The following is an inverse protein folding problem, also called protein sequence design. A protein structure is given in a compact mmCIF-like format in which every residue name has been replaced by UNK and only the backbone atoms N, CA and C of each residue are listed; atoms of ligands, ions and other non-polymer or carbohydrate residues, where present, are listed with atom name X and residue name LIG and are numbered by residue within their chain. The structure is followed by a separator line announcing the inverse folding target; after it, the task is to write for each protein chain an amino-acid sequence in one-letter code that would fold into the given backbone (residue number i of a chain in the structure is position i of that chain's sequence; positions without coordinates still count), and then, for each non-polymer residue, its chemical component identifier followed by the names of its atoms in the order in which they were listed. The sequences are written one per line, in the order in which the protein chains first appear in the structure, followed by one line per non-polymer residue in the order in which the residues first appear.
data_IF_959796049102
#
_entry.id   IF_959796049102
#
_cell.length_a   1.000
_cell.length_b   1.000
_cell.length_c   1.000
_cell.angle_alpha   90.00
_cell.angle_beta   90.00
_cell.angle_gamma   90.00
#
_symmetry.space_group_name_H-M   'P 1'
#
loop_
_entity.id
_entity.type
_entity.pdbx_description
1 polymer ?
#
# COMPACT_ATOMS: atom_id res chain seq x y z
N UNK A 1 7.22 -34.97 1.42
CA UNK A 1 7.66 -33.23 0.26
C UNK A 1 6.72 -32.78 0.62
N UNK A 2 6.99 -31.29 0.37
CA UNK A 2 5.73 -30.34 0.81
C UNK A 2 5.44 -29.72 -0.65
N UNK A 3 3.53 -30.23 -0.86
CA UNK A 3 3.18 -29.95 -1.80
C UNK A 3 1.91 -29.94 -1.62
N UNK A 4 1.45 -28.61 -1.72
CA UNK A 4 -0.22 -27.91 -1.36
C UNK A 4 -0.46 -27.65 -2.91
N UNK A 5 -1.72 -28.41 -3.26
CA UNK A 5 -2.49 -27.36 -4.09
C UNK A 5 -3.46 -25.87 -4.31
N UNK A 6 -2.80 -25.83 -2.63
CA UNK A 6 -3.73 -23.87 -2.60
C UNK A 6 -2.06 -23.24 -2.59
N UNK A 7 -1.17 -23.61 -3.01
CA UNK A 7 -0.20 -23.05 -2.93
C UNK A 7 0.74 -22.73 -1.34
N UNK A 8 1.71 -22.32 -1.98
CA UNK A 8 2.63 -21.84 -0.65
C UNK A 8 3.45 -20.10 -0.71
N UNK A 9 3.83 -19.57 0.59
CA UNK A 9 4.39 -18.51 0.68
C UNK A 9 5.75 -18.78 1.57
N UNK A 10 6.86 -18.42 1.30
CA UNK A 10 8.02 -18.08 2.17
C UNK A 10 8.38 -16.66 2.60
N UNK A 11 8.39 -16.25 3.31
CA UNK A 11 8.87 -15.11 4.00
C UNK A 11 10.10 -14.96 4.69
N UNK A 12 11.53 -14.09 4.11
CA UNK A 12 12.40 -14.57 4.63
C UNK A 12 12.95 -12.90 5.15
N UNK A 13 13.78 -13.51 6.42
CA UNK A 13 14.06 -11.97 6.96
C UNK A 13 15.68 -12.21 6.92
N UNK A 14 16.23 -10.83 6.63
CA UNK A 14 17.79 -10.67 6.36
C UNK A 14 18.63 -10.18 7.94
N UNK A 15 17.30 -10.10 8.70
CA UNK A 15 18.21 -9.99 10.44
C UNK A 15 17.18 -10.89 11.12
N UNK A 16 17.58 -11.75 11.69
CA UNK A 16 17.03 -12.68 12.24
C UNK A 16 17.57 -13.01 14.20
N UNK A 17 18.61 -12.31 14.23
CA UNK A 17 19.03 -11.90 15.59
C UNK A 17 18.66 -11.13 16.48
N UNK A 18 17.98 -11.15 18.02
CA UNK A 18 18.11 -9.83 18.63
C UNK A 18 18.04 -8.69 18.17
N UNK A 19 17.11 -7.94 18.32
CA UNK A 19 17.43 -6.23 18.06
C UNK A 19 16.71 -4.94 18.73
N UNK A 20 17.36 -4.08 19.25
CA UNK A 20 16.86 -3.62 20.55
C UNK A 20 16.17 -2.58 19.56
N UNK A 21 15.04 -2.48 20.68
CA UNK A 21 14.16 -1.19 20.43
C UNK A 21 14.47 -0.32 21.17
N UNK A 22 13.72 0.85 20.88
CA UNK A 22 13.74 2.29 22.13
C UNK A 22 12.56 2.48 22.54
N UNK A 23 11.06 2.56 21.64
CA UNK A 23 9.90 2.49 22.39
C UNK A 23 9.33 1.96 21.04
N UNK A 24 7.85 2.14 21.90
CA UNK A 24 6.80 1.61 20.99
C UNK A 24 5.44 2.50 21.19
N UNK A 25 4.88 3.12 20.74
CA UNK A 25 3.91 4.46 20.02
C UNK A 25 2.45 4.14 19.40
N UNK A 26 1.67 4.52 19.82
CA UNK A 26 0.32 4.25 18.69
C UNK A 26 0.61 5.76 17.62
N UNK A 27 0.45 5.38 16.47
CA UNK A 27 0.79 5.86 15.56
C UNK A 27 -0.23 7.27 15.22
N UNK A 28 -1.27 7.39 15.78
CA UNK A 28 -2.35 8.51 16.35
C UNK A 28 -2.98 8.12 17.56
N UNK A 29 -4.10 9.31 18.12
CA UNK A 29 -4.38 8.57 19.19
C UNK A 29 -6.18 8.46 19.08
N UNK A 30 -6.16 8.01 17.74
CA UNK A 30 -7.54 7.52 17.27
C UNK A 30 -8.58 6.56 17.41
N UNK A 31 -9.13 5.85 17.81
CA UNK A 31 -9.72 4.20 18.36
C UNK A 31 -10.32 3.44 17.02
N UNK A 32 -10.23 4.67 15.98
CA UNK A 32 -10.17 3.16 14.74
C UNK A 32 -9.15 2.85 13.87
N UNK A 33 -8.01 3.18 14.38
CA UNK A 33 -6.54 3.04 13.74
C UNK A 33 -5.87 1.97 15.08
N UNK A 34 -4.99 0.95 14.82
CA UNK A 34 -4.74 -0.08 15.42
C UNK A 34 -2.88 -0.10 15.05
N UNK A 35 -2.64 0.39 14.57
CA UNK A 35 -1.25 0.64 13.89
C UNK A 35 -0.57 1.30 15.16
N UNK A 36 1.00 0.95 15.38
CA UNK A 36 2.09 0.89 16.09
C UNK A 36 3.28 1.24 15.45
N UNK A 37 3.90 2.11 15.95
CA UNK A 37 5.21 2.75 15.57
C UNK A 37 6.05 2.10 16.32
N UNK A 38 7.52 1.20 16.17
CA UNK A 38 8.31 0.20 16.39
C UNK A 38 9.43 1.36 16.26
N UNK A 39 10.35 1.83 17.14
CA UNK A 39 11.57 2.51 17.21
C UNK A 39 12.49 2.05 17.25
N UNK A 40 14.09 1.98 16.29
CA UNK A 40 14.95 1.38 17.20
C UNK A 40 16.26 1.83 15.79
N UNK A 41 17.62 1.65 16.30
CA UNK A 41 19.04 2.11 15.34
C UNK A 41 18.59 1.53 14.23
N UNK A 42 18.72 2.11 13.00
CA UNK A 42 18.46 1.38 11.98
C UNK A 42 17.52 0.62 11.64
N UNK A 43 16.32 0.61 12.37
CA UNK A 43 15.49 -0.83 12.02
C UNK A 43 14.46 -0.99 11.25
N UNK A 44 14.57 0.17 10.41
CA UNK A 44 13.55 0.30 9.10
C UNK A 44 14.80 -0.77 7.98
N UNK A 45 15.93 -0.43 8.03
CA UNK A 45 16.60 -1.19 7.51
C UNK A 45 17.13 -2.59 7.19
N UNK A 46 16.58 -2.92 8.44
CA UNK A 46 16.67 -4.41 9.26
C UNK A 46 15.39 -5.24 9.05
N UNK A 47 14.26 -4.44 8.95
CA UNK A 47 12.94 -5.27 8.35
C UNK A 47 12.54 -3.99 7.94
N UNK A 48 12.32 -4.53 6.52
CA UNK A 48 12.16 -3.83 5.53
C UNK A 48 10.71 -4.10 5.28
N UNK A 49 9.28 -3.42 4.86
CA UNK A 49 7.96 -3.47 4.36
C UNK A 49 8.42 -4.75 3.93
N UNK A 50 7.02 -5.83 4.58
CA UNK A 50 6.88 -7.20 4.33
C UNK A 50 7.36 -7.92 5.18
N UNK A 51 8.58 -7.80 5.94
CA UNK A 51 9.39 -8.80 7.23
C UNK A 51 8.44 -8.85 7.79
N UNK A 52 8.49 -10.46 8.43
CA UNK A 52 8.04 -10.64 9.28
C UNK A 52 8.43 -10.40 10.86
N UNK A 53 8.15 -9.71 11.83
CA UNK A 53 8.54 -9.83 12.95
C UNK A 53 8.09 -10.86 14.31
N UNK A 54 8.91 -10.74 15.34
CA UNK A 54 8.16 -10.78 16.90
C UNK A 54 9.14 -10.11 17.66
N UNK A 55 7.94 -10.28 18.85
CA UNK A 55 8.73 -9.65 20.16
C UNK A 55 9.39 -11.01 21.01
N UNK A 56 10.50 -10.74 21.59
CA UNK A 56 11.40 -11.59 21.68
C UNK A 56 10.99 -11.69 23.73
N UNK A 57 10.36 -10.93 23.66
CA UNK A 57 10.02 -10.40 25.48
C UNK A 57 9.17 -9.81 25.63
N UNK A 58 7.96 -10.11 26.13
CA UNK A 58 7.03 -10.00 26.29
C UNK A 58 6.35 -7.96 26.67
N UNK A 59 6.06 -7.38 26.06
CA UNK A 59 5.91 -6.11 26.74
C UNK A 59 4.68 -5.44 26.46
N UNK A 60 3.97 -4.69 27.21
CA UNK A 60 2.38 -4.19 27.19
C UNK A 60 1.26 -4.73 26.33
N UNK A 61 0.93 -4.97 24.92
CA UNK A 61 0.11 -5.75 24.38
C UNK A 61 0.71 -7.05 23.94
N UNK A 62 1.88 -7.33 23.60
CA UNK A 62 3.16 -7.82 22.82
C UNK A 62 3.14 -9.11 23.84
N UNK A 63 1.94 -9.92 24.50
CA UNK A 63 2.34 -11.05 25.38
C UNK A 63 2.77 -12.30 24.71
N UNK A 64 2.34 -12.86 23.89
CA UNK A 64 2.55 -13.87 23.18
C UNK A 64 3.86 -13.80 22.04
N UNK A 65 5.07 -14.52 22.73
CA UNK A 65 6.52 -13.94 21.78
C UNK A 65 6.01 -15.30 21.06
N UNK A 66 5.09 -16.09 20.17
CA UNK A 66 5.28 -16.40 19.17
C UNK A 66 4.11 -16.00 17.89
N UNK A 67 3.23 -14.89 18.65
CA UNK A 67 2.96 -14.19 17.55
C UNK A 67 3.56 -13.25 16.61
N UNK A 68 2.93 -13.33 15.40
CA UNK A 68 3.89 -12.73 14.43
C UNK A 68 3.56 -11.47 13.93
N UNK A 69 4.04 -10.31 13.33
CA UNK A 69 4.01 -9.16 13.28
C UNK A 69 4.35 -8.61 11.35
N UNK A 70 3.47 -8.16 10.45
CA UNK A 70 3.99 -8.52 9.50
C UNK A 70 4.33 -6.68 9.26
N UNK A 71 5.50 -6.12 8.63
CA UNK A 71 5.71 -4.63 8.75
C UNK A 71 5.23 -3.74 7.97
N UNK A 72 4.49 -3.01 7.61
CA UNK A 72 3.63 -2.23 7.10
C UNK A 72 4.14 -0.61 6.50
N UNK A 73 4.79 -0.48 7.00
CA UNK A 73 6.11 0.71 6.68
C UNK A 73 7.24 0.30 7.60
N UNK A 74 8.44 1.49 6.86
CA UNK A 74 9.72 1.42 7.49
C UNK A 74 10.20 2.58 7.23
N UNK A 75 10.53 2.89 8.14
CA UNK A 75 11.85 4.32 7.50
C UNK A 75 13.11 3.81 8.34
N UNK A 76 14.00 5.01 8.45
CA UNK A 76 15.43 4.45 9.36
C UNK A 76 15.43 3.98 10.70
N UNK A 77 14.58 4.65 11.08
CA UNK A 77 14.53 4.74 12.88
C UNK A 77 13.20 4.16 13.21
N UNK A 78 12.30 3.73 12.63
CA UNK A 78 11.24 3.37 12.77
C UNK A 78 10.22 2.35 12.05
N UNK A 79 9.80 1.51 12.25
CA UNK A 79 8.57 0.59 11.52
C UNK A 79 7.10 0.47 11.97
N UNK A 80 6.20 0.19 11.51
CA UNK A 80 5.28 0.23 11.51
C UNK A 80 4.19 -1.21 11.35
N UNK A 81 3.77 -1.70 12.61
CA UNK A 81 2.62 -3.34 12.22
C UNK A 81 1.54 -2.33 12.85
N UNK A 82 0.28 -3.72 12.73
CA UNK A 82 -1.12 -3.32 13.36
C UNK A 82 -1.08 -4.59 14.21
N UNK A 83 -1.41 -3.78 15.54
CA UNK A 83 -1.48 -4.48 16.82
C UNK A 83 -3.13 -4.93 17.05
N UNK A 84 -3.13 -5.29 18.35
CA UNK A 84 -4.44 -5.99 18.51
C UNK A 84 -5.02 -5.05 19.00
N UNK A 85 -5.12 -4.33 20.09
CA UNK A 85 -5.35 -3.21 20.89
C UNK A 85 -5.44 -1.75 19.84
N UNK A 86 -6.45 -1.29 20.01
CA UNK A 86 -6.61 0.44 19.41
C UNK A 86 -5.76 1.07 19.86
N UNK A 87 -5.65 2.57 19.06
CA UNK A 87 -4.64 3.07 18.85
C UNK A 87 -5.23 4.34 20.60
N UNK A 88 -6.56 4.39 20.73
CA UNK A 88 -6.69 5.18 21.81
C UNK A 88 -6.67 4.41 23.10
N UNK A 89 -7.23 3.12 23.33
CA UNK A 89 -6.78 2.42 23.85
C UNK A 89 -5.64 2.11 24.77
N UNK A 90 -4.46 1.90 23.76
CA UNK A 90 -3.50 1.51 23.68
C UNK A 90 -2.65 2.70 24.58
N UNK A 91 -2.77 4.04 24.19
CA UNK A 91 -2.36 5.13 24.35
C UNK A 91 -3.06 5.49 26.46
N UNK A 92 -4.42 5.11 26.18
CA UNK A 92 -5.05 5.09 27.64
C UNK A 92 -4.07 3.90 28.80
N UNK A 93 -3.73 3.26 28.18
CA UNK A 93 -2.98 1.66 29.19
C UNK A 93 -1.86 2.00 29.59
N UNK A 94 -0.85 2.47 28.23
CA UNK A 94 0.60 2.24 28.50
C UNK A 94 1.46 3.76 28.38
N UNK A 95 0.84 4.62 27.96
CA UNK A 95 1.64 5.93 28.26
C UNK A 95 2.55 6.21 29.18
N UNK A 96 2.04 5.77 30.31
CA UNK A 96 3.42 5.81 31.27
C UNK A 96 4.80 4.91 30.99
N UNK A 97 4.30 4.06 30.41
CA UNK A 97 5.62 3.03 30.27
C UNK A 97 5.95 3.24 28.96
N UNK A 98 5.50 3.74 27.67
CA UNK A 98 5.91 3.72 26.54
C UNK A 98 6.59 5.32 26.23
N UNK A 99 6.40 6.55 27.48
CA UNK A 99 7.39 7.51 27.49
C UNK A 99 8.49 7.56 28.51
N UNK A 100 8.72 6.02 28.96
CA UNK A 100 10.07 6.17 29.30
C UNK A 100 11.10 5.12 29.05
N UNK A 101 12.00 5.46 28.52
CA UNK A 101 12.91 4.64 27.70
C UNK A 101 13.39 3.43 28.10
N UNK A 102 13.76 3.75 29.37
CA UNK A 102 14.07 2.48 30.42
C UNK A 102 13.32 1.29 30.26
N UNK A 103 12.59 1.50 30.54
CA UNK A 103 11.39 0.24 29.93
C UNK A 103 11.87 -0.91 28.74
N UNK A 104 12.33 -0.04 27.58
CA UNK A 104 12.93 -0.87 26.67
C UNK A 104 13.96 -1.27 26.81
N UNK A 105 14.60 -1.36 27.64
CA UNK A 105 16.33 -1.53 27.89
C UNK A 105 16.46 -3.49 27.36
N UNK A 106 15.64 -4.10 28.24
CA UNK A 106 15.35 -5.33 27.56
C UNK A 106 14.42 -5.67 26.52
N UNK A 107 14.17 -5.18 25.94
CA UNK A 107 13.21 -5.30 24.57
C UNK A 107 13.98 -5.36 23.31
N UNK A 108 13.75 -6.55 22.80
CA UNK A 108 13.84 -6.57 21.64
C UNK A 108 13.20 -7.39 20.46
N UNK A 109 12.91 -6.87 19.28
CA UNK A 109 12.57 -8.04 18.11
C UNK A 109 13.49 -8.73 17.25
N UNK A 110 13.25 -9.77 16.58
CA UNK A 110 13.63 -10.22 15.60
C UNK A 110 12.55 -10.61 14.68
N UNK A 111 13.37 -10.83 13.16
CA UNK A 111 12.88 -10.96 11.93
C UNK A 111 12.66 -12.35 12.01
N UNK A 112 11.55 -13.17 11.00
CA UNK A 112 11.49 -15.09 10.91
C UNK A 112 11.67 -14.98 9.34
N UNK A 113 12.29 -16.09 9.37
CA UNK A 113 12.10 -16.94 8.13
C UNK A 113 10.92 -18.08 8.70
N UNK A 114 9.89 -17.90 8.02
CA UNK A 114 8.54 -18.41 8.01
C UNK A 114 8.46 -18.84 6.65
N UNK A 115 6.96 -20.37 6.78
CA UNK A 115 6.95 -20.63 5.25
C UNK A 115 5.37 -20.52 5.99
N UNK A 116 4.10 -20.32 5.15
CA UNK A 116 3.15 -20.39 5.25
C UNK A 116 2.31 -21.59 4.02
N UNK A 117 1.21 -21.62 4.01
CA UNK A 117 0.15 -22.47 3.36
C UNK A 117 -1.02 -21.86 3.10
N UNK A 118 -1.77 -21.74 2.14
CA UNK A 118 -2.96 -21.20 1.89
C UNK A 118 -3.99 -21.73 2.11
N UNK A 119 -5.02 -21.13 2.33
CA UNK A 119 -6.09 -21.69 2.65
C UNK A 119 -6.27 -23.23 3.03
N UNK A 120 -5.42 -23.40 3.62
CA UNK A 120 -5.57 -24.91 4.36
C UNK A 120 -6.72 -25.67 5.30
N UNK A 121 -6.88 -24.67 6.38
CA UNK A 121 -8.03 -25.64 7.25
C UNK A 121 -9.12 -24.19 7.59
N UNK A 122 -9.94 -24.76 7.95
CA UNK A 122 -11.07 -24.35 8.16
C UNK A 122 -11.25 -23.82 9.86
N UNK A 123 -12.62 -22.34 10.02
CA UNK A 123 -12.51 -22.21 11.21
C UNK A 123 -12.99 -22.87 12.23
N UNK A 124 -13.33 -23.87 12.16
CA UNK A 124 -13.33 -25.48 12.83
C UNK A 124 -12.52 -26.07 12.73
N UNK A 125 -11.41 -26.35 12.36
CA UNK A 125 -10.08 -26.56 12.20
C UNK A 125 -10.34 -27.94 11.68
N UNK A 126 -10.82 -27.97 10.56
CA UNK A 126 -11.36 -29.05 9.96
C UNK A 126 -10.18 -28.83 8.07
N UNK A 127 -9.46 -29.70 7.42
CA UNK A 127 -9.17 -29.67 6.51
C UNK A 127 -9.57 -29.20 5.45
N UNK A 128 -8.94 -28.57 4.73
CA UNK A 128 -9.88 -27.57 3.36
C UNK A 128 -9.15 -28.18 2.03
N UNK A 129 -7.92 -28.96 2.58
CA UNK A 129 -7.35 -29.61 1.45
C UNK A 129 -7.91 -30.91 1.12
N UNK A 130 -7.74 -31.31 0.04
CA UNK A 130 -8.19 -33.03 -1.05
C UNK A 130 -7.34 -33.92 -0.43
N UNK A 131 -8.22 -35.39 -0.16
CA UNK A 131 -7.19 -36.70 0.17
C UNK A 131 -6.12 -36.81 -0.58
N UNK A 132 -6.15 -35.94 -1.44
CA UNK A 132 -4.41 -36.66 -2.54
C UNK A 132 -3.48 -35.39 -2.07
N UNK A 133 -3.71 -34.51 -1.00
CA UNK A 133 -2.92 -34.07 -0.09
C UNK A 133 -2.51 -34.92 0.61
N UNK A 134 -1.13 -34.92 1.65
CA UNK A 134 -0.83 -35.45 2.65
C UNK A 134 -1.87 -35.30 3.90
N UNK A 135 -2.87 -36.07 4.67
CA UNK A 135 -3.68 -35.88 5.16
C UNK A 135 -3.26 -35.25 6.97
N UNK A 136 -3.83 -34.03 7.49
CA UNK A 136 -2.62 -33.21 8.60
C UNK A 136 -1.41 -32.92 8.15
N UNK A 137 -1.35 -31.96 7.16
CA UNK A 137 0.10 -31.83 6.47
C UNK A 137 0.57 -30.70 7.86
N UNK A 138 -0.86 -29.69 8.23
CA UNK A 138 -0.10 -29.03 8.93
C UNK A 138 0.18 -29.60 10.97
N UNK A 139 -0.71 -30.81 11.21
CA UNK A 139 -0.55 -31.20 12.54
C UNK A 139 0.89 -32.51 12.34
N UNK A 140 1.30 -32.39 11.30
CA UNK A 140 2.66 -33.25 11.19
C UNK A 140 3.91 -32.10 11.48
N UNK A 141 3.90 -31.00 11.21
CA UNK A 141 5.22 -30.04 11.87
C UNK A 141 5.92 -30.36 13.05
N UNK A 142 6.91 -30.48 13.66
CA UNK A 142 7.34 -30.57 14.55
C UNK A 142 8.71 -29.69 14.28
N UNK A 143 9.52 -29.85 15.35
CA UNK A 143 10.49 -29.07 15.46
C UNK A 143 12.01 -30.45 15.04
N UNK A 144 12.71 -29.63 14.30
CA UNK A 144 13.89 -30.06 13.65
C UNK A 144 13.77 -31.28 12.74
N UNK A 145 12.02 -31.06 11.84
CA UNK A 145 11.66 -31.93 11.02
C UNK A 145 12.47 -31.00 9.61
N UNK A 146 13.16 -32.41 8.76
CA UNK A 146 13.22 -31.31 7.47
C UNK A 146 12.33 -31.93 6.19
N UNK A 147 12.13 -30.57 5.39
CA UNK A 147 11.01 -29.79 4.44
C UNK A 147 11.91 -30.21 3.25
N UNK A 148 11.40 -31.08 2.49
CA UNK A 148 11.88 -30.82 0.66
C UNK A 148 10.85 -29.88 0.40
N UNK A 149 11.32 -28.73 -0.50
CA UNK A 149 10.12 -27.94 -0.89
C UNK A 149 10.28 -28.49 -2.52
N UNK A 150 9.23 -29.18 -3.33
CA UNK A 150 9.07 -29.66 -4.77
C UNK A 150 8.47 -28.29 -5.50
N UNK A 151 8.49 -27.70 -6.47
CA UNK A 151 7.75 -26.95 -6.80
C UNK A 151 8.43 -25.59 -6.60
N UNK A 152 7.87 -24.72 -7.17
CA UNK A 152 7.97 -23.19 -7.64
C UNK A 152 9.26 -22.10 -7.25
N UNK A 153 9.44 -20.79 -6.78
CA UNK A 153 10.28 -20.13 -7.33
C UNK A 153 11.95 -20.58 -5.91
N UNK A 154 11.61 -21.38 -4.98
CA UNK A 154 12.18 -22.44 -3.92
C UNK A 154 12.26 -23.38 -4.36
N UNK A 155 12.02 -23.99 -4.83
CA UNK A 155 12.55 -25.70 -5.68
C UNK A 155 13.49 -25.97 -5.16
N UNK A 156 13.99 -27.24 -4.62
CA UNK A 156 14.92 -28.01 -4.61
C UNK A 156 15.19 -27.65 -2.94
N UNK A 157 15.01 -26.65 -2.19
CA UNK A 157 15.64 -26.74 -1.19
C UNK A 157 14.96 -26.91 0.09
N UNK A 158 16.36 -27.64 1.47
CA UNK A 158 15.80 -28.66 2.47
C UNK A 158 15.98 -27.26 3.36
N UNK A 159 14.73 -27.15 3.93
CA UNK A 159 14.10 -26.52 5.13
C UNK A 159 14.44 -27.24 6.25
N UNK A 160 14.52 -26.38 7.69
CA UNK A 160 14.29 -27.15 9.13
C UNK A 160 13.22 -26.12 9.78
N UNK A 161 12.83 -27.23 10.28
CA UNK A 161 11.52 -26.64 11.54
C UNK A 161 12.18 -26.10 12.32
N UNK A 162 12.27 -24.89 12.79
CA UNK A 162 12.49 -23.97 13.83
C UNK A 162 11.67 -23.86 15.02
N UNK A 163 10.46 -23.29 14.46
CA UNK A 163 9.22 -23.57 15.85
C UNK A 163 8.13 -23.57 14.70
N UNK A 164 7.09 -24.88 15.41
CA UNK A 164 5.71 -24.52 14.46
C UNK A 164 4.76 -24.12 15.32
N UNK A 165 4.73 -23.42 16.77
CA UNK A 165 3.83 -22.51 17.37
C UNK A 165 3.55 -20.94 16.61
N UNK A 166 4.03 -21.02 15.45
CA UNK A 166 3.75 -19.29 15.22
C UNK A 166 2.34 -19.20 14.76
N UNK A 167 1.49 -18.28 15.42
CA UNK A 167 0.32 -17.88 14.81
C UNK A 167 0.09 -17.72 13.49
N UNK A 168 -1.25 -18.17 13.03
CA UNK A 168 -1.40 -18.00 11.71
C UNK A 168 -1.32 -16.81 11.08
N UNK A 169 -0.95 -16.36 10.19
CA UNK A 169 -0.99 -14.75 9.33
C UNK A 169 -3.10 -14.99 8.64
N UNK A 170 -3.67 -13.97 9.04
CA UNK A 170 -4.81 -13.51 8.52
C UNK A 170 -4.86 -12.87 7.32
N UNK A 171 -5.00 -13.44 6.00
CA UNK A 171 -5.05 -12.29 4.78
C UNK A 171 -6.66 -12.19 4.35
N UNK A 172 -7.46 -11.48 4.31
CA UNK A 172 -8.79 -11.03 3.35
C UNK A 172 -8.19 -11.41 2.05
N UNK A 173 -9.26 -11.89 1.67
CA UNK A 173 -9.69 -11.83 0.28
C UNK A 173 -11.28 -11.24 0.18
N UNK A 174 -11.34 -10.45 -0.76
CA UNK A 174 -12.80 -9.75 -0.72
C UNK A 174 -13.00 -10.15 -2.47
N UNK A 175 -14.56 -11.09 -2.25
CA UNK A 175 -15.29 -11.48 -3.50
C UNK A 175 -16.36 -11.31 -3.06
N UNK A 176 -17.37 -10.54 -4.47
CA UNK A 176 -18.19 -10.40 -4.18
C UNK A 176 -18.91 -11.09 -5.39
N UNK A 177 -20.42 -11.78 -5.05
CA UNK A 177 -21.05 -13.08 -5.81
C UNK A 177 -21.96 -12.20 -6.55
N UNK A 178 -21.74 -12.44 -8.26
CA UNK A 178 -22.06 -12.10 -9.12
C UNK A 178 -23.93 -12.12 -8.92
N UNK A 179 -24.19 -12.49 -8.35
CA UNK A 179 -25.84 -12.64 -8.54
C UNK A 179 -26.38 -11.92 -7.34
N UNK A 180 -25.74 -11.37 -6.41
CA UNK A 180 -25.71 -10.50 -5.45
C UNK A 180 -25.61 -8.66 -5.84
N UNK A 181 -25.09 -8.61 -7.24
CA UNK A 181 -24.91 -7.34 -7.61
C UNK A 181 -26.14 -6.95 -8.22
N UNK A 182 -26.18 -5.46 -7.86
CA UNK A 182 -27.75 -4.90 -8.80
C UNK A 182 -27.03 -5.07 -9.61
N UNK A 183 -28.08 -5.17 -10.40
CA UNK A 183 -28.40 -4.87 -12.24
C UNK A 183 -28.73 -3.21 -11.94
N UNK A 184 -28.37 -2.63 -13.40
CA UNK A 184 -28.52 -1.42 -13.51
C UNK A 184 -27.54 -0.15 -12.65
N UNK A 185 -26.44 -0.84 -11.70
CA UNK A 185 -26.13 0.16 -10.23
C UNK A 185 -24.87 0.72 -10.92
N UNK A 186 -24.23 2.06 -10.25
CA UNK A 186 -23.51 2.45 -10.00
C UNK A 186 -22.44 1.81 -8.64
N UNK A 187 -21.03 1.50 -9.46
CA UNK A 187 -20.51 0.69 -8.81
C UNK A 187 -19.40 1.16 -7.62
N UNK A 188 -19.76 1.51 -6.00
CA UNK A 188 -18.27 2.39 -5.50
C UNK A 188 -17.61 1.49 -4.63
N UNK A 189 -16.35 2.06 -4.71
CA UNK A 189 -15.15 1.44 -3.46
C UNK A 189 -15.03 1.79 -2.81
N UNK A 190 -14.61 1.79 -1.27
CA UNK A 190 -14.71 2.36 -0.18
C UNK A 190 -13.53 1.94 0.17
N UNK A 191 -11.60 2.80 -0.13
CA UNK A 191 -10.91 2.14 0.56
C UNK A 191 -10.66 2.51 1.85
N UNK A 192 -10.47 2.12 3.11
CA UNK A 192 -10.07 2.07 4.37
C UNK A 192 -8.67 2.10 4.67
N UNK A 193 -7.27 2.90 4.64
CA UNK A 193 -5.85 2.26 5.46
C UNK A 193 -5.73 2.12 6.18
N UNK A 194 -6.49 2.86 7.09
CA UNK A 194 -6.31 2.73 8.39
C UNK A 194 -4.94 2.35 9.32
N UNK A 195 -3.75 3.05 8.47
CA UNK A 195 -2.70 3.54 8.30
C UNK A 195 -2.30 4.53 8.58
N UNK A 196 -1.00 4.67 8.98
CA UNK A 196 -0.45 6.21 7.91
C UNK A 196 -0.88 6.61 6.31
N UNK A 197 -1.14 7.96 6.87
CA UNK A 197 -1.54 8.59 5.25
C UNK A 197 -0.64 8.24 4.11
N UNK A 198 -0.97 7.69 3.24
CA UNK A 198 0.07 7.42 1.77
C UNK A 198 0.56 8.50 1.61
N UNK A 199 2.35 8.18 1.69
CA UNK A 199 3.38 8.74 0.96
C UNK A 199 3.11 9.09 -0.43
N UNK A 200 2.95 10.01 -1.58
CA UNK A 200 2.94 9.67 -3.00
C UNK A 200 4.53 10.04 -3.32
N UNK A 201 5.12 10.57 -3.22
CA UNK A 201 6.39 11.43 -3.21
C UNK A 201 7.28 11.51 -2.57
N UNK A 202 8.50 11.41 -2.49
CA UNK A 202 10.00 11.98 -1.82
C UNK A 202 10.73 12.45 -2.48
N UNK A 203 11.81 13.09 -3.06
CA UNK A 203 12.69 14.33 -3.66
C UNK A 203 12.37 15.36 -3.62
N UNK A 204 13.25 15.90 -4.76
CA UNK A 204 13.28 16.92 -5.17
C UNK A 204 11.58 17.71 -5.82
N UNK A 205 11.15 18.88 -5.36
CA UNK A 205 9.81 19.28 -6.28
C UNK A 205 9.73 21.03 -6.07
N UNK A 206 9.31 21.75 -7.18
CA UNK A 206 9.75 23.53 -7.59
C UNK A 206 7.93 23.56 -7.41
N UNK A 207 8.12 24.70 -6.81
CA UNK A 207 6.92 25.45 -6.48
C UNK A 207 6.23 26.07 -7.45
N UNK A 208 5.71 26.55 -8.57
CA UNK A 208 5.87 27.77 -9.46
C UNK A 208 4.10 27.72 -9.61
N UNK A 209 3.62 29.09 -9.48
CA UNK A 209 2.04 29.64 -9.54
C UNK A 209 1.00 28.37 -8.92
N UNK A 210 0.60 27.60 -10.10
CA UNK A 210 -0.05 26.28 -10.09
C UNK A 210 0.46 24.97 -9.67
N UNK A 211 1.55 24.76 -10.45
CA UNK A 211 2.18 24.09 -10.58
C UNK A 211 3.17 23.17 -9.67
N UNK A 212 2.80 22.00 -9.37
CA UNK A 212 4.45 21.64 -8.32
C UNK A 212 5.29 20.84 -9.60
N UNK A 213 5.91 21.04 -10.15
CA UNK A 213 7.18 20.47 -10.72
C UNK A 213 7.71 19.26 -10.17
N UNK A 214 7.89 18.44 -10.23
CA UNK A 214 8.22 16.81 -9.70
C UNK A 214 9.63 17.14 -10.56
N UNK A 215 10.72 16.87 -9.68
CA UNK A 215 12.21 17.07 -10.26
C UNK A 215 12.69 15.35 -10.77
N UNK A 216 11.84 14.46 -10.59
CA UNK A 216 12.63 12.98 -11.41
C UNK A 216 10.91 12.57 -11.49
N UNK A 217 10.87 12.44 -12.89
CA UNK A 217 9.32 12.33 -13.82
C UNK A 217 9.20 11.00 -13.76
N UNK A 218 10.28 9.95 -12.78
CA UNK A 218 9.43 8.19 -13.09
C UNK A 218 9.11 8.06 -11.88
N UNK A 219 9.24 9.54 -10.85
CA UNK A 219 8.66 9.34 -9.37
C UNK A 219 7.57 9.94 -9.53
N UNK A 220 6.75 10.22 -10.66
CA UNK A 220 5.80 11.21 -10.75
C UNK A 220 4.79 10.08 -9.99
N UNK A 221 4.14 11.19 -8.92
CA UNK A 221 2.61 10.31 -8.06
C UNK A 221 1.57 9.97 -9.02
N UNK A 222 1.40 8.74 -8.16
CA UNK A 222 0.33 7.94 -8.93
C UNK A 222 -1.03 8.23 -8.31
N UNK A 223 -1.77 8.13 -9.23
CA UNK A 223 -3.63 8.33 -7.76
C UNK A 223 -3.70 9.05 -7.52
N UNK A 224 -3.76 10.21 -8.14
CA UNK A 224 -3.86 11.93 -8.18
C UNK A 224 -4.89 11.99 -8.94
N UNK A 225 -6.10 12.47 -8.02
CA UNK A 225 -7.65 12.60 -9.15
C UNK A 225 -7.98 14.80 -8.41
N UNK A 226 -8.72 15.08 -9.60
CA UNK A 226 -9.10 15.91 -9.22
C UNK A 226 -10.24 15.79 -7.80
N UNK A 227 -9.57 16.88 -7.09
CA UNK A 227 -10.53 17.57 -5.84
C UNK A 227 -9.25 16.66 -4.73
N UNK A 228 -8.41 15.87 -5.03
CA UNK A 228 -7.58 15.53 -3.76
C UNK A 228 -6.73 16.26 -3.56
N UNK A 229 -6.73 15.94 -2.01
CA UNK A 229 -5.83 17.33 -0.78
C UNK A 229 -4.80 16.32 -0.55
N UNK A 230 -3.38 17.07 -0.78
CA UNK A 230 -2.42 16.57 -0.26
C UNK A 230 -1.58 17.86 0.20
N UNK A 231 -0.50 17.26 1.25
CA UNK A 231 -0.07 17.85 1.99
C UNK A 231 1.47 17.57 1.37
N UNK A 232 2.45 18.91 1.55
CA UNK A 232 4.01 18.89 1.14
C UNK A 232 4.72 19.01 2.76
N UNK A 233 5.61 18.46 2.89
CA UNK A 233 6.14 18.36 4.12
C UNK A 233 7.70 18.68 3.75
N UNK A 234 8.07 19.73 3.64
CA UNK A 234 9.64 20.27 3.61
C UNK A 234 9.79 21.36 4.44
N UNK A 235 10.74 22.17 4.28
CA UNK A 235 11.56 23.17 4.94
C UNK A 235 10.70 24.65 4.05
N UNK A 236 9.57 24.53 3.87
CA UNK A 236 8.66 25.21 3.25
C UNK A 236 9.21 27.16 3.65
N UNK A 237 9.24 28.19 2.67
CA UNK A 237 9.75 29.64 3.35
C UNK A 237 8.11 29.88 3.59
N UNK A 238 8.05 30.71 4.58
CA UNK A 238 6.49 31.05 5.51
C UNK A 238 5.94 32.53 4.48
N UNK A 239 4.74 31.66 3.71
CA UNK A 239 3.99 32.16 3.23
C UNK A 239 3.23 30.94 1.79
N UNK A 240 4.26 29.89 1.87
CA UNK A 240 3.27 28.94 1.00
C UNK A 240 2.58 28.07 1.95
N UNK A 241 1.38 27.83 1.71
CA UNK A 241 0.45 26.88 2.87
C UNK A 241 1.38 24.96 2.58
N UNK A 242 0.60 24.32 3.31
CA UNK A 242 1.33 23.19 3.07
C UNK A 242 0.56 22.18 2.95
N UNK A 243 -0.85 22.51 1.93
CA UNK A 243 -2.13 21.63 2.15
C UNK A 243 -2.54 22.26 0.56
N UNK A 244 -2.48 21.53 -0.39
CA UNK A 244 -3.10 22.09 -1.88
C UNK A 244 -4.09 20.79 -2.41
N UNK A 245 -4.82 21.23 -2.89
CA UNK A 245 -5.68 20.39 -3.84
C UNK A 245 -5.68 20.42 -5.18
N UNK A 246 -5.41 18.73 -5.82
CA UNK A 246 -5.29 18.71 -7.70
C UNK A 246 -6.55 19.45 -8.20
N UNK A 247 -6.23 20.55 -8.89
CA UNK A 247 -6.68 20.70 -10.06
C UNK A 247 -7.66 19.94 -10.88
N UNK A 248 -8.89 20.49 -11.52
CA UNK A 248 -9.59 19.81 -12.85
C UNK A 248 -9.02 19.30 -13.65
N UNK A 249 -8.82 17.87 -13.89
CA UNK A 249 -7.58 17.45 -14.66
C UNK A 249 -9.38 16.39 -15.54
N UNK A 250 -9.11 16.66 -17.07
CA UNK A 250 -9.84 15.96 -18.48
C UNK A 250 -9.87 14.56 -18.27
N UNK A 251 -11.20 13.57 -17.75
CA UNK A 251 -10.66 11.92 -18.42
C UNK A 251 -11.04 11.81 -20.00
N UNK A 252 -9.95 11.54 -20.24
CA UNK A 252 -10.25 11.52 -21.64
C UNK A 252 -10.78 10.66 -22.20
N UNK A 253 -11.82 9.63 -21.61
CA UNK A 253 -13.15 9.21 -22.21
C UNK A 253 -14.34 9.82 -22.11
N UNK A 254 -14.16 11.02 -21.46
CA UNK A 254 -15.31 11.60 -21.81
C UNK A 254 -14.96 12.33 -22.47
N UNK A 255 -14.50 12.54 -23.75
CA UNK A 255 -14.30 13.57 -24.75
C UNK A 255 -15.61 12.76 -25.97
N UNK A 256 -16.25 14.09 -26.43
CA UNK A 256 -17.29 13.33 -27.21
C UNK A 256 -17.22 14.78 -28.38
N UNK A 257 -16.84 15.61 -28.22
CA UNK A 257 -16.59 16.84 -29.29
C UNK A 257 -14.64 17.00 -29.43
N UNK A 258 -14.44 17.55 -30.68
CA UNK A 258 -13.17 18.08 -30.84
C UNK A 258 -12.35 18.83 -30.17
N UNK A 259 -11.31 18.41 -29.26
CA UNK A 259 -10.89 18.59 -28.00
C UNK A 259 -9.31 18.70 -28.06
N UNK A 260 -8.68 20.39 -28.05
CA UNK A 260 -7.74 20.38 -28.52
C UNK A 260 -7.29 20.81 -27.36
N UNK A 261 -5.64 19.86 -27.06
CA UNK A 261 -4.52 19.70 -26.31
C UNK A 261 -3.42 20.12 -26.67
N UNK A 262 -2.47 21.45 -26.02
CA UNK A 262 -1.76 21.90 -26.03
C UNK A 262 -0.57 21.37 -25.51
N UNK A 263 0.63 21.34 -26.02
CA UNK A 263 1.87 21.11 -25.13
C UNK A 263 1.93 21.29 -23.94
N UNK A 264 2.19 20.11 -22.37
CA UNK A 264 2.22 20.24 -21.33
C UNK A 264 0.53 20.19 -20.83
N UNK A 265 -0.53 20.35 -21.37
CA UNK A 265 -1.93 19.61 -21.39
C UNK A 265 -1.93 18.83 -20.74
N UNK A 266 -3.37 18.36 -19.60
CA UNK A 266 -2.91 16.93 -19.00
C UNK A 266 -3.57 16.06 -18.84
N UNK A 267 -4.45 15.33 -18.71
CA UNK A 267 -4.93 14.30 -19.13
C UNK A 267 -5.19 12.66 -18.14
N UNK A 268 -6.57 12.42 -17.98
CA UNK A 268 -6.90 11.34 -16.83
C UNK A 268 -7.25 10.38 -17.83
N UNK A 269 -6.31 9.00 -18.18
CA UNK A 269 -6.57 7.83 -18.33
C UNK A 269 -6.38 7.07 -17.95
N UNK A 270 -7.24 5.74 -17.83
CA UNK A 270 -7.46 4.38 -16.66
C UNK A 270 -6.48 4.64 -15.54
N UNK A 271 -6.85 6.12 -14.98
CA UNK A 271 -6.23 6.25 -13.53
C UNK A 271 -4.88 6.77 -13.58
N UNK A 272 -4.07 6.58 -14.36
CA UNK A 272 -2.54 7.53 -14.31
C UNK A 272 -2.88 9.02 -15.07
N UNK A 273 -2.14 9.98 -14.72
CA UNK A 273 -2.09 11.32 -15.05
C UNK A 273 -1.19 11.14 -16.25
N UNK A 274 -1.40 11.99 -17.73
CA UNK A 274 -0.21 11.61 -19.02
C UNK A 274 -0.62 13.29 -19.09
N UNK A 275 0.66 13.85 -19.89
CA UNK A 275 0.99 15.17 -20.00
C UNK A 275 1.19 15.23 -21.89
N UNK A 276 0.30 16.05 -22.49
CA UNK A 276 0.78 15.99 -23.91
C UNK A 276 2.19 16.57 -24.37
N UNK A 277 2.85 15.85 -25.24
CA UNK A 277 4.34 16.11 -25.37
C UNK A 277 4.36 17.25 -27.04
N UNK A 278 3.36 16.51 -28.01
CA UNK A 278 3.19 16.75 -28.80
C UNK A 278 1.37 17.68 -29.30
N UNK A 279 1.66 18.98 -29.37
CA UNK A 279 -0.24 19.78 -29.20
C UNK A 279 -0.98 19.22 -30.52
N UNK A 280 -1.78 18.22 -30.68
CA UNK A 280 -3.00 18.04 -31.47
C UNK A 280 -4.16 18.17 -31.13
N UNK A 281 -5.22 18.09 -32.20
CA UNK A 281 -6.82 18.23 -31.61
C UNK A 281 -7.12 16.81 -31.59
N UNK A 282 -7.48 16.28 -30.59
CA UNK A 282 -8.76 15.09 -30.37
C UNK A 282 -9.60 14.93 -31.29
N UNK A 283 -10.35 14.49 -32.12
CA UNK A 283 -11.46 14.53 -33.07
C UNK A 283 -11.98 13.23 -33.82
N UNK A 284 -13.07 12.86 -32.81
CA UNK A 284 -13.27 11.38 -33.20
C UNK A 284 -13.58 11.34 -34.78
N UNK A 285 -14.33 12.47 -35.66
CA UNK A 285 -14.29 11.75 -36.69
C UNK A 285 -13.23 12.08 -37.48
N UNK A 286 -12.27 12.57 -37.01
CA UNK A 286 -10.82 12.39 -37.83
C UNK A 286 -10.34 11.40 -37.33
N UNK A 287 -9.76 10.20 -38.83
CA UNK A 287 -9.26 8.92 -38.41
C UNK A 287 -7.53 9.44 -37.90
N UNK A 288 -7.25 10.18 -38.69
CA UNK A 288 -5.54 10.24 -38.14
C UNK A 288 -5.54 10.61 -36.62
N UNK A 289 -6.77 11.12 -35.43
CA UNK A 289 -6.59 11.21 -34.39
C UNK A 289 -7.61 10.60 -33.59
N UNK A 290 -8.73 10.46 -34.03
CA UNK A 290 -9.20 9.50 -33.35
C UNK A 290 -9.10 8.35 -32.59
N UNK A 291 -8.01 7.48 -32.83
CA UNK A 291 -7.64 6.44 -32.55
C UNK A 291 -6.19 7.04 -31.58
N UNK A 292 -5.55 8.12 -31.32
CA UNK A 292 -4.58 8.56 -30.62
C UNK A 292 -5.38 8.06 -29.18
N UNK A 293 -4.47 7.42 -28.28
CA UNK A 293 -5.20 7.54 -26.69
C UNK A 293 -3.84 8.05 -25.73
N UNK A 294 -3.88 8.03 -24.63
CA UNK A 294 -2.60 8.71 -24.16
C UNK A 294 -1.82 7.85 -23.45
N UNK A 295 -1.85 6.48 -24.04
CA UNK A 295 -1.04 5.34 -23.80
C UNK A 295 -0.32 5.56 -25.37
N UNK A 296 -0.11 6.67 -26.36
CA UNK A 296 0.54 7.09 -27.79
C UNK A 296 1.68 7.93 -27.02
N UNK A 297 2.95 7.25 -27.05
CA UNK A 297 4.29 7.83 -26.84
C UNK A 297 4.52 9.50 -27.49
N UNK A 298 3.99 9.24 -28.58
CA UNK A 298 4.40 10.21 -29.45
C UNK A 298 3.41 11.62 -29.06
N UNK A 299 2.72 11.34 -28.32
CA UNK A 299 1.64 12.41 -28.02
C UNK A 299 1.27 12.92 -26.67
N UNK A 300 1.78 11.93 -25.96
CA UNK A 300 1.43 11.89 -24.50
C UNK A 300 2.69 11.00 -23.51
N UNK A 301 3.40 11.55 -22.78
CA UNK A 301 3.99 11.38 -21.72
C UNK A 301 4.01 11.35 -20.10
N UNK A 302 4.71 10.95 -19.65
CA UNK A 302 4.86 11.18 -18.17
C UNK A 302 4.58 12.31 -17.89
N UNK A 303 3.56 12.62 -16.95
CA UNK A 303 3.76 14.10 -16.49
C UNK A 303 5.23 14.89 -15.73
N UNK A 304 5.14 16.10 -15.96
CA UNK A 304 6.20 16.86 -14.92
C UNK A 304 5.95 17.87 -13.94
N UNK A 305 4.78 17.56 -13.88
CA UNK A 305 3.86 18.26 -12.91
C UNK A 305 2.79 18.26 -12.01
N UNK A 306 2.25 18.60 -11.43
CA UNK A 306 1.28 18.33 -10.57
C UNK A 306 0.46 19.79 -10.46
N UNK A 307 -0.91 19.75 -11.29
CA UNK A 307 -1.76 21.17 -11.02
C UNK A 307 -2.84 20.96 -10.08
N UNK A 308 -2.47 22.43 -9.10
CA UNK A 308 -3.25 22.72 -7.71
C UNK A 308 -4.52 24.04 -8.09
N UNK A 309 -5.68 23.91 -7.15
CA UNK A 309 -6.34 25.14 -7.53
C UNK A 309 -5.43 26.11 -6.93
N UNK A 310 -4.81 26.59 -6.27
CA UNK A 310 -4.41 28.27 -5.47
C UNK A 310 -3.07 28.26 -5.89
N UNK A 311 -2.47 29.18 -6.13
CA UNK A 311 -1.35 29.41 -6.63
C UNK A 311 -0.93 29.87 -5.73
N UNK A 312 0.95 29.87 -5.97
CA UNK A 312 1.97 29.87 -4.36
C UNK A 312 2.89 30.62 -5.32
N UNK A 313 4.28 31.25 -4.46
CA UNK A 313 4.96 31.94 -4.54
C UNK A 313 6.29 30.77 -5.27
N UNK A 314 6.96 31.11 -5.73
CA UNK A 314 8.24 30.51 -6.41
C UNK A 314 8.89 29.73 -5.10
N UNK A 315 9.03 28.66 -5.25
CA UNK A 315 10.49 27.96 -4.35
C UNK A 315 10.65 26.69 -4.79
N UNK A 316 11.97 26.55 -4.52
CA UNK A 316 12.48 25.10 -5.04
C UNK A 316 12.97 24.53 -3.76
N UNK A 317 12.18 23.07 -3.54
CA UNK A 317 12.47 22.44 -2.45
C UNK A 317 13.38 20.94 -2.73
N UNK A 318 14.67 20.93 -2.42
CA UNK A 318 15.59 20.16 -2.74
C UNK A 318 15.52 18.76 -2.31
N UNK A 319 14.52 18.35 -1.10
CA UNK A 319 14.31 17.55 -0.65
C UNK A 319 12.42 17.49 0.34
N UNK A 320 11.32 16.94 -0.45
CA UNK A 320 10.55 17.28 -0.01
C UNK A 320 9.70 15.89 -0.25
N UNK A 321 8.17 15.61 0.74
CA UNK A 321 7.49 14.76 0.50
C UNK A 321 5.96 15.03 0.25
N UNK A 322 5.52 14.27 0.13
CA UNK A 322 4.43 14.57 -0.92
C UNK A 322 3.26 13.53 -0.34
N UNK A 323 2.11 13.67 0.68
CA UNK A 323 1.35 12.83 1.56
C UNK A 323 -0.15 12.97 1.21
N UNK A 324 -1.31 11.98 0.97
CA UNK A 324 -2.42 12.58 0.79
C UNK A 324 -2.85 12.38 2.21
N UNK A 325 -3.75 13.69 2.20
CA UNK A 325 -4.36 13.82 4.01
C UNK A 325 -5.42 13.27 4.79
N UNK A 326 -6.04 12.11 3.38
CA UNK A 326 -7.11 11.00 4.18
C UNK A 326 -6.52 9.82 4.06
N UNK A 327 -6.81 9.01 5.26
CA UNK A 327 -7.09 7.42 4.72
C UNK A 327 -7.86 6.55 4.28
N UNK A 328 -8.89 7.03 3.98
CA UNK A 328 -10.20 7.12 3.16
C UNK A 328 -10.25 7.31 1.78
N UNK A 329 -10.54 6.66 0.61
CA UNK A 329 -10.64 6.61 -0.69
C UNK A 329 -12.08 6.23 -1.26
N UNK A 330 -12.50 7.30 -2.25
CA UNK A 330 -13.85 6.73 -2.95
C UNK A 330 -13.48 6.54 -4.52
N UNK A 331 -13.93 5.75 -5.49
CA UNK A 331 -13.77 5.13 -6.63
C UNK A 331 -14.85 4.70 -6.82
N UNK A 332 -15.52 5.70 -8.06
CA UNK A 332 -16.56 5.20 -8.36
C UNK A 332 -16.96 4.52 -10.04
N UNK A 333 -17.41 3.69 -10.59
CA UNK A 333 -17.46 3.32 -11.80
C UNK A 333 -19.21 3.68 -12.08
N UNK A 334 -19.29 4.87 -12.97
CA UNK A 334 -21.10 5.14 -13.33
C UNK A 334 -21.40 4.04 -13.96
N UNK A 335 -22.75 3.56 -14.07
CA UNK A 335 -23.27 2.64 -15.21
C UNK A 335 -23.61 3.19 -16.15
N UNK A 336 -23.65 2.61 -17.24
CA UNK A 336 -24.34 3.12 -18.85
C UNK A 336 -24.54 1.74 -19.15
N UNK A 337 -26.11 2.12 -20.27
CA UNK A 337 -26.53 1.19 -20.96
C UNK A 337 -25.70 0.99 -21.80
N UNK A 338 -24.52 1.38 -22.35
CA UNK A 338 -24.17 0.95 -23.87
C UNK A 338 -22.78 0.05 -23.62
N UNK A 339 -22.71 -0.27 -22.18
CA UNK A 339 -21.51 -1.28 -21.77
C UNK A 339 -21.73 -1.79 -20.40
N UNK A 340 -21.69 -3.27 -20.21
CA UNK A 340 -21.49 -3.72 -18.81
C UNK A 340 -20.78 -3.34 -17.69
N UNK A 341 -21.13 -2.74 -16.47
CA UNK A 341 -20.45 -2.56 -15.19
C UNK A 341 -20.09 -3.41 -14.91
N UNK A 342 -18.51 -3.79 -14.37
CA UNK A 342 -18.41 -5.26 -13.87
C UNK A 342 -17.16 -4.86 -13.01
N UNK A 343 -17.04 -6.09 -11.59
CA UNK A 343 -16.20 -6.00 -10.70
C UNK A 343 -15.13 -6.11 -11.39
N UNK A 344 -14.87 -6.67 -12.44
CA UNK A 344 -13.38 -6.39 -13.03
C UNK A 344 -13.10 -5.38 -13.83
N UNK A 345 -13.82 -4.77 -14.59
CA UNK A 345 -13.56 -3.34 -15.14
C UNK A 345 -13.52 -2.56 -14.39
N UNK A 346 -14.26 -2.26 -13.69
CA UNK A 346 -13.59 -1.73 -12.08
C UNK A 346 -12.30 -1.59 -11.78
N UNK A 347 -11.94 -3.36 -11.11
CA UNK A 347 -10.12 -3.11 -10.55
C UNK A 347 -9.77 -3.07 -11.69
N UNK A 348 -9.73 -3.23 -13.15
CA UNK A 348 -8.30 -2.73 -13.86
C UNK A 348 -8.58 -1.37 -14.49
N UNK A 349 -9.76 -0.70 -14.32
CA UNK A 349 -9.74 0.86 -13.94
C UNK A 349 -8.97 1.52 -13.02
N UNK A 350 -9.04 0.96 -12.02
CA UNK A 350 -8.45 1.06 -11.06
C UNK A 350 -7.06 0.56 -10.03
N UNK A 351 -6.41 -0.48 -10.95
CA UNK A 351 -5.20 -1.42 -10.08
C UNK A 351 -3.89 -0.50 -9.72
N UNK A 352 -3.97 0.39 -11.29
CA UNK A 352 -2.59 1.06 -10.96
C UNK A 352 -2.39 2.07 -9.87
N UNK A 353 -3.48 2.53 -9.33
CA UNK A 353 -4.17 3.56 -8.06
C UNK A 353 -4.10 2.46 -6.91
N UNK A 354 -4.60 1.55 -7.10
CA UNK A 354 -5.62 0.64 -5.84
C UNK A 354 -3.37 0.58 -5.23
N UNK A 355 -2.40 -0.06 -6.09
CA UNK A 355 -0.62 -0.18 -5.81
C UNK A 355 -0.39 0.73 -4.98
N UNK A 356 -0.88 1.92 -5.09
CA UNK A 356 -0.98 2.84 -4.11
C UNK A 356 -0.87 2.79 -2.42
N UNK A 357 -1.81 1.59 -2.53
CA UNK A 357 -2.06 1.22 -0.99
C UNK A 357 -1.97 -0.50 -0.96
N UNK A 358 -0.81 -0.87 -1.31
CA UNK A 358 -0.54 -2.22 -2.08
C UNK A 358 -1.44 -3.10 -1.91
N UNK A 359 -2.54 -2.75 -2.46
CA UNK A 359 -4.06 -3.43 -3.27
C UNK A 359 -4.41 -4.29 -4.71
#
# INVERSE_FOLDING_TARGET
QLFNERGLHFWGSKYTQPEPIISIEPTNSDPKFYSKWIYGRDIGRKFPKGSLIKFNNTTMEFINTNHVYTVLASYSDRIMIVSLVDNATFEAQYFSIYTDPDNFSTITISGINAFGVYDYIQPNYFPKLSNWNEPEFFDKYYLNRKLNVVGGKNDEKILTVDNPNFSDLSHFEYSVDRTQLPQNSTLIMEILTRTEVPLLYQGPLTLTQSKILIGDVYKFPQGLRPGTEIKIIGPLISGNQNFFTVDSILDFRTITQDTFFATQSQTLWNGKIYECVQAYTQSISNLSTSFITPENEQFWYRPTYINVTSPFSYESLLSAQIYLTTDKFYYTLGWTYSAETTMAQFAQNYAEQLKLFDI
#
